data_IF_518447472767
#
_entry.id   IF_518447472767
#
_cell.length_a   1.000
_cell.length_b   1.000
_cell.length_c   1.000
_cell.angle_alpha   90.00
_cell.angle_beta   90.00
_cell.angle_gamma   90.00
#
_symmetry.space_group_name_H-M   'P 1'
#
loop_
_entity.id
_entity.type
_entity.pdbx_description
1 polymer ?
#
# COMPACT_ATOMS: atom_id res chain seq x y z
N UNK A 1 -10.30 -5.09 4.04
CA UNK A 1 -11.27 -3.65 3.54
C UNK A 1 -11.63 -3.53 4.70
N UNK A 2 -12.87 -4.25 5.14
CA UNK A 2 -13.81 -3.40 6.22
C UNK A 2 -13.24 -3.14 7.70
N UNK A 3 -12.15 -3.59 8.47
CA UNK A 3 -11.19 -3.19 9.30
C UNK A 3 -11.07 -1.27 9.10
N UNK A 4 -10.06 -0.99 7.37
CA UNK A 4 -9.54 -0.30 7.36
C UNK A 4 -10.88 0.51 7.32
N UNK A 5 -11.74 0.38 6.46
CA UNK A 5 -12.79 1.68 6.27
C UNK A 5 -13.36 2.05 7.79
N UNK A 6 -13.39 0.86 8.95
CA UNK A 6 -14.31 1.47 9.65
C UNK A 6 -13.24 2.00 10.67
N UNK A 7 -11.43 1.94 10.73
CA UNK A 7 -10.86 2.67 11.63
C UNK A 7 -10.65 4.24 10.48
N UNK A 8 -11.13 4.19 8.96
CA UNK A 8 -10.98 5.58 8.80
C UNK A 8 -12.25 6.43 8.94
N UNK A 9 -13.47 5.76 9.40
CA UNK A 9 -14.55 6.10 9.82
C UNK A 9 -14.48 7.28 11.35
N UNK A 10 -13.89 6.37 11.96
CA UNK A 10 -13.59 6.32 13.60
C UNK A 10 -12.31 7.27 13.74
N UNK A 11 -11.38 7.44 12.80
CA UNK A 11 -9.85 8.04 13.30
C UNK A 11 -9.79 9.57 13.44
N UNK A 12 -10.17 10.21 14.51
CA UNK A 12 -9.64 11.79 14.99
C UNK A 12 -8.67 12.10 15.01
N UNK A 13 -7.18 11.57 14.61
CA UNK A 13 -6.09 12.13 14.23
C UNK A 13 -5.77 12.48 12.73
N UNK A 14 -5.37 13.61 12.90
CA UNK A 14 -4.84 14.13 11.69
C UNK A 14 -4.06 13.15 10.35
N UNK A 15 -3.67 12.53 11.07
CA UNK A 15 -2.83 11.00 10.08
C UNK A 15 -3.61 9.71 10.14
N UNK A 16 -3.49 9.01 9.45
CA UNK A 16 -4.02 7.54 9.84
C UNK A 16 -2.85 6.39 9.03
N UNK A 17 -2.92 5.63 9.50
CA UNK A 17 -1.43 4.55 9.42
C UNK A 17 -2.31 3.21 9.69
N UNK A 18 -2.34 2.13 8.73
CA UNK A 18 -3.16 0.81 8.81
C UNK A 18 -1.45 0.76 9.19
N UNK A 19 -1.66 -0.68 10.08
CA UNK A 19 -0.67 -1.89 10.86
C UNK A 19 -1.39 -3.37 11.24
N UNK A 20 -0.90 -4.20 10.29
CA UNK A 20 -1.70 -5.05 10.22
C UNK A 20 -1.42 -5.75 11.72
N UNK A 21 -2.28 -6.67 11.78
CA UNK A 21 -2.71 -7.90 13.33
C UNK A 21 -1.52 -8.73 13.25
N UNK A 22 -0.72 -9.10 12.39
CA UNK A 22 0.65 -10.05 12.83
C UNK A 22 1.55 -9.15 12.88
N UNK A 23 1.75 -7.71 12.33
CA UNK A 23 2.79 -6.97 12.21
C UNK A 23 2.89 -6.03 13.05
N UNK A 24 4.10 -5.24 13.69
CA UNK A 24 4.48 -4.18 14.45
C UNK A 24 4.92 -2.77 14.38
N UNK A 25 4.94 -2.16 15.31
CA UNK A 25 5.83 -1.11 14.77
C UNK A 25 7.29 -0.79 15.80
N UNK A 26 8.35 -0.16 15.11
CA UNK A 26 9.12 -0.18 16.08
C UNK A 26 9.36 1.44 17.14
N UNK A 27 8.95 1.20 18.25
CA UNK A 27 8.36 1.97 19.21
C UNK A 27 9.42 3.36 19.19
N UNK A 28 10.64 3.32 19.04
CA UNK A 28 11.53 4.34 19.00
C UNK A 28 11.47 5.26 17.71
N UNK A 29 11.44 4.67 16.54
CA UNK A 29 10.77 5.44 15.29
C UNK A 29 9.90 5.81 15.03
N UNK A 30 8.54 5.00 15.52
CA UNK A 30 7.39 5.52 15.95
C UNK A 30 6.86 6.73 16.99
N UNK A 31 7.67 6.83 17.62
CA UNK A 31 7.55 7.92 18.77
C UNK A 31 8.63 9.52 17.92
N UNK A 32 9.24 8.89 16.97
CA UNK A 32 9.60 9.88 16.52
C UNK A 32 8.86 10.49 14.72
N UNK A 33 8.65 9.26 14.62
CA UNK A 33 6.95 9.77 13.65
C UNK A 33 6.11 10.24 13.85
N UNK A 34 5.49 9.90 14.99
CA UNK A 34 4.78 11.09 15.43
C UNK A 34 4.82 12.34 16.30
N UNK A 35 5.95 12.66 16.46
CA UNK A 35 6.57 13.35 17.12
C UNK A 35 6.66 14.78 15.13
N UNK A 36 7.33 13.84 14.76
CA UNK A 36 7.35 14.80 13.10
C UNK A 36 5.80 14.89 12.47
N UNK A 37 4.82 14.24 12.42
CA UNK A 37 3.68 14.48 12.38
C UNK A 37 3.12 15.47 12.88
N UNK A 38 3.33 15.83 13.83
CA UNK A 38 3.03 17.34 14.82
C UNK A 38 2.79 18.78 13.74
N UNK A 39 4.09 18.42 13.32
CA UNK A 39 4.58 19.77 12.49
C UNK A 39 4.16 19.57 10.86
N UNK A 40 4.28 18.09 10.06
CA UNK A 40 3.95 17.77 9.13
C UNK A 40 3.14 18.53 8.31
N UNK A 41 2.82 18.85 6.85
CA UNK A 41 1.86 19.21 6.10
C UNK A 41 1.51 18.48 5.33
N UNK A 42 2.31 17.22 4.60
CA UNK A 42 2.31 16.58 3.56
C UNK A 42 0.82 15.75 3.75
N UNK A 43 0.19 15.35 2.52
CA UNK A 43 -0.37 14.60 2.65
C UNK A 43 -0.29 13.29 2.94
N UNK A 44 1.19 12.68 1.99
CA UNK A 44 1.38 11.15 1.98
C UNK A 44 2.75 11.63 3.15
N UNK A 45 2.97 10.79 4.07
CA UNK A 45 4.46 10.43 4.44
C UNK A 45 4.69 9.14 4.41
N UNK A 46 6.22 9.15 4.19
CA UNK A 46 6.39 7.86 3.51
C UNK A 46 8.02 7.61 4.69
N UNK A 47 8.37 6.40 5.42
CA UNK A 47 9.21 6.14 6.08
C UNK A 47 9.66 4.92 5.58
N UNK A 48 10.98 4.21 5.87
CA UNK A 48 11.40 2.83 5.70
C UNK A 48 10.80 2.00 6.27
N UNK A 49 10.89 0.83 6.30
CA UNK A 49 10.44 -0.63 7.33
C UNK A 49 11.61 -1.78 6.95
N UNK A 50 11.36 -2.71 7.88
CA UNK A 50 11.57 -3.76 7.84
C UNK A 50 11.02 -5.01 7.52
N UNK A 51 11.74 -6.08 6.81
CA UNK A 51 10.78 -7.18 6.62
C UNK A 51 11.76 -8.39 7.66
N UNK A 52 10.95 -8.79 8.34
CA UNK A 52 10.93 -9.52 9.48
C UNK A 52 10.43 -10.94 9.39
N UNK A 53 11.70 -11.65 9.63
CA UNK A 53 11.78 -13.77 9.28
C UNK A 53 11.28 -14.01 10.33
N UNK A 54 9.99 -14.15 10.37
CA UNK A 54 9.53 -14.65 11.94
C UNK A 54 10.23 -16.07 12.21
N UNK A 55 10.90 -17.25 11.69
CA UNK A 55 11.89 -17.90 11.86
C UNK A 55 12.80 -17.62 12.60
N UNK A 56 13.66 -16.77 11.96
CA UNK A 56 15.04 -16.52 12.66
C UNK A 56 15.43 -15.15 12.81
N UNK A 57 14.68 -14.31 12.96
CA UNK A 57 14.43 -13.08 13.68
C UNK A 57 15.42 -11.77 12.75
N UNK A 58 15.41 -12.08 11.69
CA UNK A 58 16.27 -11.52 10.51
C UNK A 58 15.68 -10.31 9.90
N UNK A 59 16.29 -9.10 10.04
CA UNK A 59 15.66 -8.09 9.77
C UNK A 59 16.09 -7.63 8.33
N UNK A 60 15.07 -7.51 7.19
CA UNK A 60 15.85 -7.14 5.83
C UNK A 60 15.34 -5.33 6.16
N UNK A 61 16.28 -4.63 5.66
CA UNK A 61 15.60 -3.29 5.41
C UNK A 61 15.16 -2.69 4.11
N UNK A 62 14.09 -2.22 3.81
CA UNK A 62 13.68 -1.65 3.02
C UNK A 62 13.44 -0.08 3.04
N UNK A 63 14.07 0.27 2.05
CA UNK A 63 14.64 1.73 1.98
C UNK A 63 13.86 2.60 0.83
N UNK A 64 13.14 3.61 0.80
CA UNK A 64 12.74 4.42 -0.31
C UNK A 64 13.79 5.80 -0.45
N UNK A 65 15.57 5.10 -0.50
CA UNK A 65 16.51 5.68 -0.89
C UNK A 65 16.50 7.17 -2.03
N UNK A 66 15.34 7.20 -2.96
CA UNK A 66 14.97 7.71 -3.90
C UNK A 66 14.68 9.41 -3.20
N UNK A 67 13.39 9.27 -2.43
CA UNK A 67 12.86 10.19 -1.58
C UNK A 67 13.62 10.54 -0.57
N UNK A 68 14.86 9.85 -0.15
CA UNK A 68 15.93 10.70 0.79
C UNK A 68 16.82 12.17 0.16
N UNK A 69 16.58 12.17 -1.23
CA UNK A 69 17.24 13.02 -1.97
C UNK A 69 16.34 14.28 -1.60
N UNK A 70 15.56 14.60 -0.97
CA UNK A 70 14.65 15.67 -0.19
C UNK A 70 13.81 15.33 0.40
N UNK A 71 13.01 16.31 1.46
CA UNK A 71 12.34 16.36 2.66
C UNK A 71 11.18 16.04 1.97
N UNK A 72 10.46 17.04 0.98
CA UNK A 72 9.47 17.33 0.92
C UNK A 72 9.44 17.24 -1.19
N UNK A 73 8.30 16.12 -1.48
CA UNK A 73 8.47 16.05 -2.54
C UNK A 73 6.97 16.45 -3.14
N UNK A 74 6.82 17.39 -4.41
CA UNK A 74 5.49 17.02 -5.34
C UNK A 74 4.88 15.81 -5.74
N UNK A 75 3.66 15.49 -5.58
CA UNK A 75 3.28 13.74 -5.81
C UNK A 75 4.09 13.18 -7.03
N UNK A 76 4.00 13.69 -7.96
CA UNK A 76 4.14 13.95 -9.56
C UNK A 76 6.00 13.33 -9.39
N UNK A 77 6.30 14.17 -8.96
CA UNK A 77 7.90 13.91 -8.66
C UNK A 77 8.32 12.25 -7.91
N UNK A 78 7.71 12.35 -7.01
CA UNK A 78 7.81 11.10 -6.06
C UNK A 78 7.50 9.93 -6.76
N UNK A 79 6.45 9.96 -7.65
CA UNK A 79 5.46 8.83 -8.63
C UNK A 79 6.74 8.35 -9.43
N UNK A 80 7.55 9.39 -10.26
CA UNK A 80 8.34 9.32 -11.14
C UNK A 80 9.80 8.14 -10.90
N UNK A 81 9.91 8.14 -9.33
CA UNK A 81 11.20 7.26 -9.14
C UNK A 81 11.02 6.34 -7.92
N UNK A 82 9.50 6.10 -7.42
CA UNK A 82 9.30 4.65 -6.64
C UNK A 82 7.64 4.87 -6.64
N UNK A 83 7.34 3.24 -6.25
CA UNK A 83 6.03 3.01 -5.89
C UNK A 83 5.95 3.13 -4.28
N UNK A 84 4.89 3.67 -3.82
CA UNK A 84 4.68 3.83 -2.01
C UNK A 84 4.19 2.30 -2.11
N UNK A 85 4.24 1.37 -0.71
CA UNK A 85 3.35 0.60 -0.54
C UNK A 85 2.75 0.91 0.69
N UNK A 86 2.14 -0.15 1.31
CA UNK A 86 1.08 0.14 2.37
C UNK A 86 2.01 0.41 3.69
N UNK A 87 3.09 -0.59 3.46
CA UNK A 87 3.63 -0.41 4.93
C UNK A 87 4.36 0.81 5.83
N UNK A 88 5.15 1.45 4.65
CA UNK A 88 5.77 2.59 4.61
C UNK A 88 4.37 3.74 5.00
N UNK A 89 3.76 4.02 4.27
CA UNK A 89 2.75 4.48 4.40
C UNK A 89 1.75 5.46 5.75
N UNK A 90 1.95 6.54 5.54
CA UNK A 90 1.11 7.38 6.25
C UNK A 90 0.00 8.67 5.67
N UNK A 91 -0.94 8.76 5.76
CA UNK A 91 -2.17 9.60 5.10
C UNK A 91 -2.90 10.62 5.87
N UNK A 92 -2.68 11.69 5.36
CA UNK A 92 -3.70 12.51 5.96
C UNK A 92 -4.95 12.35 5.98
N UNK A 93 -5.69 12.34 7.26
CA UNK A 93 -7.05 11.67 7.58
C UNK A 93 -7.95 12.14 6.54
N UNK A 94 -7.75 13.36 6.32
CA UNK A 94 -8.60 14.35 5.79
C UNK A 94 -9.01 13.94 4.38
N UNK A 95 -7.89 13.40 3.64
CA UNK A 95 -7.79 12.71 2.12
C UNK A 95 -8.81 11.67 2.31
N UNK A 96 -8.82 10.91 3.08
CA UNK A 96 -9.17 9.68 2.99
C UNK A 96 -11.06 9.79 3.68
N UNK A 97 -11.27 11.15 4.33
CA UNK A 97 -12.31 11.45 4.62
C UNK A 97 -13.29 12.02 3.54
N UNK A 98 -12.73 12.83 3.21
CA UNK A 98 -13.20 13.83 2.48
C UNK A 98 -13.98 13.12 1.41
N UNK A 99 -12.66 12.37 0.52
CA UNK A 99 -12.74 11.64 -0.71
C UNK A 99 -14.05 10.50 -0.30
N UNK A 100 -14.38 10.19 0.47
CA UNK A 100 -15.03 9.03 0.68
C UNK A 100 -14.21 7.69 -0.05
N UNK A 101 -12.86 7.70 0.80
CA UNK A 101 -12.27 6.37 0.40
C UNK A 101 -12.88 5.23 1.15
N UNK A 102 -13.20 4.20 -0.20
CA UNK A 102 -13.67 2.89 0.70
C UNK A 102 -13.07 1.76 0.07
N UNK A 103 -12.40 0.98 0.73
CA UNK A 103 -12.13 0.19 0.17
C UNK A 103 -13.10 -1.28 0.25
N UNK A 104 -12.83 -2.31 -0.87
CA UNK A 104 -13.24 -3.19 -0.94
C UNK A 104 -13.82 -4.26 0.62
N UNK A 105 -14.76 -4.63 0.81
CA UNK A 105 -14.83 -5.28 2.25
C UNK A 105 -14.88 -7.03 1.88
N UNK A 106 -14.47 -7.85 2.52
CA UNK A 106 -14.89 -9.28 2.78
C UNK A 106 -13.73 -9.83 1.98
N UNK A 107 -12.83 -8.86 1.01
CA UNK A 107 -11.72 -9.21 0.14
C UNK A 107 -10.70 -8.94 0.17
N UNK A 108 -9.57 -9.96 0.24
CA UNK A 108 -8.18 -9.82 0.69
C UNK A 108 -7.10 -8.77 -0.43
N UNK A 109 -6.22 -8.28 -0.20
CA UNK A 109 -5.31 -7.78 -1.51
C UNK A 109 -5.73 -6.08 -1.75
N UNK A 110 -6.31 -6.09 -0.84
CA UNK A 110 -7.75 -4.12 -0.93
C UNK A 110 -6.08 -3.19 -0.60
N UNK A 111 -4.86 -3.75 -0.15
CA UNK A 111 -4.60 -2.97 0.33
C UNK A 111 -3.46 -2.29 -0.58
N UNK A 112 -4.11 -2.43 -2.39
CA UNK A 112 -3.28 -2.02 -3.29
C UNK A 112 -4.73 -0.98 -3.57
N UNK A 113 -5.31 -1.16 -3.03
CA UNK A 113 -6.75 -0.02 -3.42
C UNK A 113 -6.87 1.39 -2.12
N UNK A 114 -6.19 0.53 -1.15
CA UNK A 114 -5.47 1.90 -0.03
C UNK A 114 -4.86 2.41 -0.36
N UNK A 115 -3.58 2.24 -1.27
CA UNK A 115 -2.30 3.19 -1.64
C UNK A 115 -3.02 4.03 -2.77
N UNK A 116 -3.59 3.24 -3.99
CA UNK A 116 -4.23 3.91 -5.33
C UNK A 116 -5.07 4.90 -4.99
N UNK A 117 -6.17 4.48 -4.86
CA UNK A 117 -7.98 5.02 -4.02
C UNK A 117 -7.45 6.72 -4.12
N UNK A 118 -6.47 7.20 -2.78
CA UNK A 118 -6.18 8.48 -2.37
C UNK A 118 -5.10 9.21 -3.26
N UNK A 119 -4.50 8.97 -4.69
CA UNK A 119 -3.61 9.37 -5.38
C UNK A 119 -4.50 10.76 -6.07
N UNK A 120 -5.23 10.80 -6.63
CA UNK A 120 -5.95 11.56 -7.17
C UNK A 120 -5.70 13.00 -6.72
N UNK A 121 -6.03 12.59 -5.17
CA UNK A 121 -6.22 14.03 -3.89
C UNK A 121 -4.59 14.03 -3.33
N UNK A 122 -4.05 13.69 -3.95
CA UNK A 122 -2.30 13.62 -3.14
C UNK A 122 -1.52 14.87 -3.86
N UNK A 123 -0.95 15.83 -3.71
CA UNK A 123 0.23 16.42 -3.90
C UNK A 123 1.26 16.54 -3.91
N UNK A 124 1.39 16.03 -2.43
CA UNK A 124 2.75 16.49 -1.43
C UNK A 124 3.02 15.16 -1.06
N UNK A 125 4.19 14.80 -1.02
CA UNK A 125 4.34 14.01 -0.15
C UNK A 125 6.10 13.91 0.80
N UNK A 126 5.73 13.38 1.96
CA UNK A 126 7.24 14.13 2.85
C UNK A 126 8.01 12.65 3.60
N UNK A 127 9.41 12.45 2.96
CA UNK A 127 9.96 11.29 3.55
C UNK A 127 10.74 11.72 4.65
N UNK A 128 10.44 10.96 5.86
CA UNK A 128 11.14 10.28 6.83
C UNK A 128 12.07 9.43 7.27
N UNK A 129 13.38 9.45 6.75
CA UNK A 129 14.45 8.24 6.84
C UNK A 129 14.35 7.60 8.85
N UNK A 130 13.25 6.90 8.85
CA UNK A 130 12.80 6.15 9.83
C UNK A 130 12.74 5.00 9.51
N UNK A 131 12.73 3.69 10.42
CA UNK A 131 12.31 2.62 9.78
C UNK A 131 11.19 1.85 10.97
N UNK A 132 9.95 2.59 10.98
CA UNK A 132 8.46 2.57 11.50
C UNK A 132 7.71 0.90 11.53
N UNK A 133 7.74 0.45 10.54
CA UNK A 133 7.22 -0.47 9.99
C UNK A 133 7.88 -2.44 10.14
N UNK A 134 7.32 -2.94 11.12
CA UNK A 134 8.11 -4.51 11.04
C UNK A 134 7.47 -5.15 10.19
N UNK A 135 7.24 -5.43 9.43
CA UNK A 135 6.70 -6.20 8.59
C UNK A 135 6.71 -7.96 8.80
N UNK A 136 6.17 -8.59 8.97
CA UNK A 136 6.16 -10.06 9.75
C UNK A 136 6.24 -10.82 8.08
N UNK A 137 7.33 -11.58 7.91
CA UNK A 137 7.51 -12.49 6.88
C UNK A 137 7.60 -14.10 7.37
N UNK A 138 7.32 -15.03 6.50
CA UNK A 138 8.07 -16.78 6.65
C UNK A 138 6.99 -17.18 7.30
N UNK A 139 5.97 -16.68 7.74
CA UNK A 139 4.84 -17.32 8.60
C UNK A 139 3.91 -18.34 7.18
N UNK A 140 3.52 -19.38 7.59
CA UNK A 140 3.02 -20.21 6.64
C UNK A 140 1.39 -20.59 6.06
N UNK A 141 1.00 -19.18 7.00
CA UNK A 141 -0.50 -19.08 6.94
C UNK A 141 -0.79 -17.65 6.01
N UNK A 142 0.08 -16.95 5.69
CA UNK A 142 0.17 -15.37 5.29
C UNK A 142 -0.74 -15.83 3.66
N UNK A 143 -1.40 -14.56 3.48
CA UNK A 143 -2.03 -14.68 2.07
C UNK A 143 -1.44 -14.42 1.24
N UNK A 144 -0.13 -13.98 1.25
CA UNK A 144 1.02 -13.49 0.22
C UNK A 144 1.78 -14.79 -0.07
N UNK A 145 1.81 -16.03 0.58
CA UNK A 145 2.30 -17.18 0.10
C UNK A 145 1.42 -17.70 -1.60
N UNK A 146 2.16 -18.67 -1.91
CA UNK A 146 1.51 -19.26 -2.92
C UNK A 146 0.26 -19.69 -3.18
N UNK A 147 -0.26 -21.01 -2.29
CA UNK A 147 -0.84 -21.29 -1.61
C UNK A 147 -2.24 -20.24 -1.38
N UNK A 148 -1.88 -19.12 -0.65
CA UNK A 148 -2.87 -17.83 -0.16
C UNK A 148 -3.39 -17.52 -1.57
N UNK A 149 -2.85 -17.13 -2.42
CA UNK A 149 -2.93 -16.72 -3.77
C UNK A 149 -3.77 -17.30 -4.20
N UNK A 150 -3.45 -18.56 -4.66
CA UNK A 150 -4.72 -20.00 -5.26
C UNK A 150 -5.66 -19.53 -4.29
N UNK A 151 -5.89 -19.85 -3.33
CA UNK A 151 -7.14 -20.23 -2.22
C UNK A 151 -8.18 -18.55 -2.46
N UNK A 152 -7.46 -17.53 -2.65
CA UNK A 152 -7.95 -16.50 -2.65
C UNK A 152 -8.22 -15.34 -4.36
N UNK A 153 -7.74 -16.47 -5.25
CA UNK A 153 -7.53 -15.90 -6.38
C UNK A 153 -8.71 -14.89 -7.11
N UNK A 154 -9.96 -15.51 -6.79
CA UNK A 154 -10.82 -14.56 -7.02
C UNK A 154 -10.84 -13.05 -6.16
N UNK A 155 -10.42 -12.98 -5.44
CA UNK A 155 -10.14 -11.62 -4.57
C UNK A 155 -9.00 -10.48 -5.54
N UNK A 156 -8.06 -11.17 -5.87
CA UNK A 156 -6.90 -10.80 -6.59
C UNK A 156 -7.36 -10.19 -8.01
N UNK A 157 -8.56 -11.19 -8.74
CA UNK A 157 -8.96 -10.85 -9.56
C UNK A 157 -9.76 -9.46 -9.59
N UNK A 158 -11.25 -9.56 -8.43
CA UNK A 158 -11.53 -8.93 -8.59
C UNK A 158 -11.21 -7.26 -7.95
N UNK A 159 -10.01 -7.08 -7.36
CA UNK A 159 -9.25 -5.68 -6.89
C UNK A 159 -8.94 -5.46 -8.46
N UNK A 160 -7.77 -6.38 -8.77
CA UNK A 160 -7.61 -5.89 -10.45
C UNK A 160 -8.47 -4.95 -11.25
N UNK A 161 -9.80 -6.11 -11.14
CA UNK A 161 -11.04 -5.16 -12.24
C UNK A 161 -11.15 -3.70 -11.63
N UNK A 162 -11.44 -3.59 -10.44
CA UNK A 162 -12.38 -2.51 -9.77
C UNK A 162 -10.72 -1.61 -9.94
N UNK A 163 -9.71 -1.56 -9.54
CA UNK A 163 -8.30 -0.68 -9.81
C UNK A 163 -8.75 -0.30 -11.31
N UNK A 164 -8.98 -1.54 -12.32
CA UNK A 164 -8.75 -0.94 -13.69
C UNK A 164 -10.13 0.01 -14.04
N UNK A 165 -11.09 -0.19 -13.38
CA UNK A 165 -12.34 0.43 -13.55
C UNK A 165 -12.10 2.01 -12.89
N UNK A 166 -11.39 2.24 -11.84
CA UNK A 166 -11.15 3.23 -11.20
C UNK A 166 -10.06 3.83 -12.20
N UNK A 167 -8.74 2.98 -12.64
CA UNK A 167 -7.67 3.54 -13.51
C UNK A 167 -8.03 4.68 -14.56
N UNK A 168 -9.36 3.46 -15.26
CA UNK A 168 -10.00 4.23 -16.95
C UNK A 168 -11.03 5.49 -16.27
N UNK A 169 -11.43 5.78 -15.22
CA UNK A 169 -11.96 6.39 -14.89
C UNK A 169 -11.37 7.93 -14.36
N UNK A 170 -10.32 8.12 -13.92
CA UNK A 170 -9.35 8.64 -13.41
C UNK A 170 -8.27 9.37 -14.97
N UNK A 171 -8.18 8.72 -15.46
CA UNK A 171 -6.87 8.86 -16.52
C UNK A 171 -7.83 9.83 -17.86
N UNK A 172 -9.31 10.13 -17.71
CA UNK A 172 -9.54 11.03 -18.52
C UNK A 172 -9.81 12.70 -17.83
N UNK A 173 -8.83 12.48 -16.18
CA UNK A 173 -8.96 13.44 -16.40
C UNK A 173 -7.74 13.95 -15.06
N UNK A 174 -6.79 13.03 -14.80
CA UNK A 174 -5.64 12.93 -13.86
C UNK A 174 -4.13 13.48 -14.91
N UNK A 175 -3.44 13.60 -14.09
CA UNK A 175 -2.02 14.21 -14.90
C UNK A 175 -1.52 13.09 -14.92
N UNK A 176 -0.43 13.00 -16.33
CA UNK A 176 -0.06 11.51 -17.20
C UNK A 176 1.28 11.13 -15.65
N UNK A 177 1.61 11.63 -15.05
CA UNK A 177 2.10 11.29 -13.90
C UNK A 177 1.86 10.51 -13.07
N UNK A 178 0.85 10.56 -12.72
CA UNK A 178 -0.45 10.08 -11.10
C UNK A 178 -1.13 8.85 -12.19
N UNK A 179 -1.15 8.93 -13.38
CA UNK A 179 -1.98 8.14 -14.46
C UNK A 179 -1.00 7.05 -14.96
N UNK A 180 0.34 7.26 -14.91
CA UNK A 180 1.71 6.26 -15.10
C UNK A 180 1.23 5.43 -14.05
N UNK A 181 1.80 6.49 -12.55
CA UNK A 181 1.77 5.59 -11.72
C UNK A 181 0.98 4.66 -11.08
N UNK A 182 -0.46 4.95 -11.19
CA UNK A 182 -1.60 3.90 -11.35
C UNK A 182 -1.57 2.69 -12.14
N UNK A 183 -1.18 3.27 -12.97
CA UNK A 183 -0.93 1.91 -14.28
C UNK A 183 0.17 1.17 -13.99
N UNK A 184 1.10 1.86 -13.42
CA UNK A 184 2.51 0.53 -13.42
C UNK A 184 1.77 -0.03 -12.15
N UNK A 185 1.19 0.34 -10.99
CA UNK A 185 0.80 -0.96 -10.54
C UNK A 185 0.30 -1.79 -10.29
N UNK A 186 -1.03 -1.40 -11.09
CA UNK A 186 -2.15 -2.29 -11.87
C UNK A 186 -1.59 -3.59 -12.65
N UNK A 187 -0.73 -3.08 -13.46
CA UNK A 187 0.16 -3.98 -14.60
C UNK A 187 1.22 -5.04 -13.61
N UNK A 188 1.83 -4.40 -12.64
CA UNK A 188 2.24 -5.19 -12.03
C UNK A 188 1.32 -6.02 -10.90
N UNK A 189 -0.11 -5.73 -10.65
CA UNK A 189 -0.70 -7.17 -10.08
C UNK A 189 -1.47 -7.74 -11.08
N UNK A 190 -1.32 -7.67 -12.75
CA UNK A 190 -1.40 -8.13 -13.71
C UNK A 190 -0.42 -9.36 -13.88
N UNK A 191 0.61 -8.97 -13.77
CA UNK A 191 1.79 -9.59 -14.15
C UNK A 191 2.32 -10.97 -12.39
N UNK A 192 1.37 -10.38 -11.58
CA UNK A 192 1.19 -11.35 -10.20
C UNK A 192 0.65 -12.50 -10.67
N UNK A 193 -1.03 -11.69 -11.52
CA UNK A 193 -2.12 -12.81 -11.32
C UNK A 193 -1.30 -14.00 -12.35
N UNK A 194 -0.72 -13.36 -13.56
CA UNK A 194 -0.27 -13.88 -14.09
C UNK A 194 0.53 -15.55 -13.78
N UNK A 195 1.81 -14.66 -12.65
CA UNK A 195 2.43 -15.83 -12.00
C UNK A 195 1.57 -16.67 -11.04
N UNK A 196 0.73 -16.56 -10.37
CA UNK A 196 -0.74 -17.11 -9.69
C UNK A 196 -1.08 -18.49 -10.33
N UNK A 197 -1.92 -17.91 -11.61
CA UNK A 197 -2.57 -18.86 -13.06
C UNK A 197 -1.32 -19.83 -13.20
N UNK A 198 0.18 -19.38 -13.82
CA UNK A 198 1.05 -20.72 -13.84
C UNK A 198 1.27 -21.77 -12.69
N UNK A 199 1.32 -21.43 -11.78
CA UNK A 199 1.16 -22.17 -10.74
C UNK A 199 0.10 -22.79 -10.14
N UNK A 200 -0.80 -23.31 -11.34
CA UNK A 200 -1.96 -24.06 -10.91
C UNK A 200 -0.92 -25.28 -11.60
N UNK A 201 -1.70 -26.71 -11.23
CA UNK A 201 -1.34 -27.90 -11.96
C UNK A 201 -2.00 -27.55 -13.26
N UNK A 202 -1.31 -28.30 -14.48
CA UNK A 202 -1.58 -28.09 -16.02
C UNK A 202 -3.55 -28.70 -15.62
N UNK A 203 -3.86 -29.31 -14.72
CA UNK A 203 -5.57 -29.99 -15.17
C UNK A 203 -5.78 -28.76 -14.40
N UNK A 204 -5.91 -28.05 -13.46
CA UNK A 204 -6.70 -27.68 -12.88
C UNK A 204 -6.66 -25.86 -13.90
N UNK A 205 -5.78 -25.29 -14.80
CA UNK A 205 -6.07 -24.64 -15.47
C UNK A 205 -7.05 -23.86 -16.89
N UNK A 206 -7.49 -25.42 -17.29
CA UNK A 206 -8.53 -25.52 -18.34
C UNK A 206 -10.02 -25.14 -18.06
N UNK A 207 -10.29 -24.97 -16.63
CA UNK A 207 -11.24 -25.10 -16.28
C UNK A 207 -11.78 -23.63 -15.50
N UNK A 208 -11.26 -22.33 -15.85
CA UNK A 208 -11.21 -21.07 -15.30
C UNK A 208 -11.00 -20.04 -16.40
#
# INVERSE_FOLDING_TARGET
GSTINRGIQEAKGRYFKVVDGDDWVNTADFIKLVKALKTCTAEYVVTNYYEVNDKTGEKTPREYKELGKKKIWKFEEAASVTQIGMHPLVIKTEILKKNQIRLDEHCFYVDVEYILYPVPYVNTVEFLDLYVYMYRLAVTTQSVSIQGYQKHIDNHITVILHLTEFFNQYAKTGTAEKVEYIGKRIAQMVGDQITIFVSFPETDISIK
#
